data_IF_749000448442
#
_entry.id   IF_749000448442
#
_cell.length_a   1.000
_cell.length_b   1.000
_cell.length_c   1.000
_cell.angle_alpha   90.00
_cell.angle_beta   90.00
_cell.angle_gamma   90.00
#
_symmetry.space_group_name_H-M   'P 1'
#
loop_
_entity.id
_entity.type
_entity.pdbx_description
1 polymer ?
#
# COMPACT_ATOMS: atom_id res chain seq x y z
N UNK A 1 -26.58 -72.39 57.20
CA UNK A 1 -25.80 -72.53 56.12
C UNK A 1 -25.99 -72.05 54.95
N UNK A 2 -26.83 -70.81 54.03
CA UNK A 2 -26.97 -70.48 53.18
C UNK A 2 -26.64 -69.48 52.32
N UNK A 3 -25.85 -69.64 51.00
CA UNK A 3 -24.97 -69.36 49.68
C UNK A 3 -25.70 -68.38 49.10
N UNK A 4 -25.97 -66.97 49.50
CA UNK A 4 -26.07 -66.60 48.50
C UNK A 4 -25.45 -65.94 47.54
N UNK A 5 -25.59 -66.13 45.88
CA UNK A 5 -25.48 -66.18 44.51
C UNK A 5 -25.52 -64.91 44.02
N UNK A 6 -24.84 -63.98 44.18
CA UNK A 6 -24.97 -62.21 43.65
C UNK A 6 -24.15 -62.32 41.92
N UNK A 7 -25.29 -62.58 41.23
CA UNK A 7 -24.97 -62.29 39.58
C UNK A 7 -24.47 -61.02 39.33
N UNK A 8 -23.86 -60.67 38.97
CA UNK A 8 -23.11 -59.07 38.43
C UNK A 8 -24.20 -58.92 37.10
N UNK A 9 -24.99 -57.47 37.22
CA UNK A 9 -25.80 -56.87 36.38
C UNK A 9 -24.78 -56.19 35.45
N UNK A 10 -24.06 -56.60 34.09
CA UNK A 10 -24.03 -56.35 33.09
C UNK A 10 -24.81 -54.91 32.78
N UNK A 11 -23.79 -53.61 32.77
CA UNK A 11 -24.72 -52.55 31.90
C UNK A 11 -23.98 -52.41 30.72
N UNK A 12 -24.84 -52.66 29.95
CA UNK A 12 -24.66 -51.93 28.41
C UNK A 12 -24.52 -51.09 28.57
N UNK A 13 -23.33 -50.00 28.46
CA UNK A 13 -23.31 -48.62 28.24
C UNK A 13 -23.59 -48.89 26.33
N UNK A 14 -24.38 -47.82 26.29
CA UNK A 14 -24.41 -48.00 24.33
C UNK A 14 -23.39 -46.58 24.33
N UNK A 15 -22.28 -46.78 23.97
CA UNK A 15 -21.39 -45.28 23.16
C UNK A 15 -22.17 -44.61 22.03
N UNK A 16 -22.78 -43.68 21.95
CA UNK A 16 -23.18 -43.25 21.59
C UNK A 16 -21.70 -42.49 20.10
N UNK A 17 -21.43 -43.32 19.36
CA UNK A 17 -19.87 -42.94 18.28
C UNK A 17 -20.68 -41.91 17.68
N UNK A 18 -20.04 -40.31 18.23
CA UNK A 18 -20.23 -39.18 17.45
C UNK A 18 -19.00 -39.34 16.27
N UNK A 19 -19.77 -39.68 15.06
CA UNK A 19 -18.94 -39.74 14.03
C UNK A 19 -18.23 -38.11 13.54
N UNK A 20 -17.15 -38.08 14.69
CA UNK A 20 -16.22 -36.72 13.63
C UNK A 20 -15.34 -37.82 12.73
N UNK A 21 -15.60 -37.58 11.74
CA UNK A 21 -14.75 -37.95 10.71
C UNK A 21 -13.25 -37.64 11.16
N UNK A 22 -12.37 -38.26 11.78
CA UNK A 22 -11.30 -37.91 11.83
C UNK A 22 -10.33 -37.38 10.61
N UNK A 23 -9.66 -36.11 10.58
CA UNK A 23 -8.88 -35.68 9.87
C UNK A 23 -8.01 -36.51 9.28
N UNK A 24 -7.86 -37.28 7.83
CA UNK A 24 -6.76 -38.31 8.00
C UNK A 24 -5.47 -37.60 7.78
N UNK A 25 -4.62 -38.28 8.67
CA UNK A 25 -3.55 -37.65 8.77
C UNK A 25 -2.25 -37.74 7.86
N UNK A 26 -2.10 -36.86 6.31
CA UNK A 26 -1.65 -36.99 5.55
C UNK A 26 0.29 -37.17 5.70
N UNK A 27 0.78 -38.29 5.46
CA UNK A 27 2.15 -37.66 5.37
C UNK A 27 2.98 -36.66 4.53
N UNK A 28 3.99 -35.83 5.11
CA UNK A 28 4.73 -34.67 3.88
C UNK A 28 5.92 -35.31 3.67
N UNK A 29 6.37 -36.53 3.74
CA UNK A 29 7.71 -36.93 3.66
C UNK A 29 8.53 -36.59 2.45
N UNK A 30 7.23 -36.99 1.19
CA UNK A 30 8.36 -36.96 -0.10
C UNK A 30 8.20 -35.31 -0.66
N UNK A 31 9.07 -35.10 -2.03
CA UNK A 31 8.74 -33.39 -2.36
C UNK A 31 7.03 -33.33 -2.94
N UNK A 32 6.82 -34.44 -3.63
CA UNK A 32 5.46 -34.41 -4.32
C UNK A 32 4.56 -34.26 -3.12
N UNK A 33 4.26 -34.45 -2.06
CA UNK A 33 3.41 -34.40 -0.78
C UNK A 33 3.74 -33.12 -0.59
N UNK A 34 4.25 -33.04 -0.57
CA UNK A 34 5.14 -31.15 -0.21
C UNK A 34 4.17 -29.99 -0.91
N UNK A 35 4.81 -30.16 -2.21
CA UNK A 35 4.37 -29.47 -3.26
C UNK A 35 2.39 -29.50 -3.11
N UNK A 36 2.10 -30.89 -3.06
CA UNK A 36 0.55 -31.09 -3.73
C UNK A 36 -0.27 -30.58 -1.78
N UNK A 37 0.29 -30.58 -0.98
CA UNK A 37 0.11 -29.64 0.34
C UNK A 37 0.14 -28.10 0.31
N UNK A 38 0.98 -27.72 -0.48
CA UNK A 38 1.08 -26.65 -0.84
C UNK A 38 0.52 -25.44 -1.61
N UNK A 39 -0.09 -26.78 -2.70
CA UNK A 39 -1.03 -25.70 -3.63
C UNK A 39 -2.56 -26.24 -3.41
N UNK A 40 -2.90 -26.96 -2.11
CA UNK A 40 -3.82 -26.66 -1.90
C UNK A 40 -3.81 -25.75 -0.72
N UNK A 41 -3.09 -25.73 0.51
CA UNK A 41 -3.01 -24.44 1.23
C UNK A 41 -3.27 -23.47 0.18
N UNK A 42 -2.80 -22.92 -0.67
CA UNK A 42 -2.59 -21.87 -1.55
C UNK A 42 -4.18 -21.67 -1.99
N UNK A 43 -4.66 -22.38 -2.70
CA UNK A 43 -5.95 -22.53 -2.87
C UNK A 43 -6.81 -22.11 -1.70
N UNK A 44 -6.61 -22.64 -0.85
CA UNK A 44 -7.77 -22.39 0.30
C UNK A 44 -7.50 -21.03 0.88
N UNK A 45 -6.53 -20.57 0.43
CA UNK A 45 -6.35 -18.94 1.08
C UNK A 45 -7.26 -18.14 -0.30
N UNK A 46 -7.01 -18.62 -1.38
CA UNK A 46 -7.69 -17.43 -2.51
C UNK A 46 -8.90 -17.86 -2.33
N UNK A 47 -9.80 -18.96 -1.76
CA UNK A 47 -10.74 -19.30 -1.62
C UNK A 47 -11.47 -18.27 -0.78
N UNK A 48 -10.84 -18.27 0.59
CA UNK A 48 -10.87 -17.66 1.72
C UNK A 48 -11.19 -15.83 1.38
N UNK A 49 -10.14 -15.51 0.90
CA UNK A 49 -9.77 -14.09 0.44
C UNK A 49 -11.27 -13.64 -0.59
N UNK A 50 -11.51 -15.17 -1.56
CA UNK A 50 -12.91 -14.20 -2.27
C UNK A 50 -14.14 -13.54 -1.27
N UNK A 51 -13.79 -13.91 -0.03
CA UNK A 51 -14.88 -13.82 0.87
C UNK A 51 -16.38 -14.02 0.43
N UNK A 52 -16.49 -15.30 0.31
CA UNK A 52 -17.89 -15.76 -0.82
C UNK A 52 -18.31 -16.75 0.22
N UNK A 53 -19.62 -17.21 -0.04
CA UNK A 53 -20.48 -18.46 0.48
C UNK A 53 -19.49 -19.62 -0.46
N UNK A 54 -18.98 -20.46 0.73
CA UNK A 54 -17.94 -21.96 0.20
C UNK A 54 -18.51 -22.87 0.83
N UNK A 55 -18.73 -24.09 0.31
CA UNK A 55 -19.17 -25.29 0.72
C UNK A 55 -17.72 -25.95 0.36
N UNK A 56 -17.46 -26.74 1.45
CA UNK A 56 -16.03 -27.66 1.20
C UNK A 56 -16.34 -28.85 0.98
N UNK A 57 -17.38 -29.07 1.35
CA UNK A 57 -17.64 -31.13 0.31
C UNK A 57 -17.73 -30.95 -1.09
N UNK A 58 -18.47 -29.84 -1.76
CA UNK A 58 -18.81 -29.63 -2.82
C UNK A 58 -17.44 -29.52 -3.91
N UNK A 59 -17.04 -28.20 -3.17
CA UNK A 59 -15.33 -28.25 -3.34
C UNK A 59 -14.30 -29.21 -3.77
N UNK A 60 -14.55 -30.60 -2.56
CA UNK A 60 -13.89 -31.62 -2.91
C UNK A 60 -13.97 -32.60 -3.69
N UNK A 61 -15.34 -32.83 -3.82
CA UNK A 61 -16.06 -33.30 -5.03
C UNK A 61 -15.66 -32.88 -6.12
N UNK A 62 -15.44 -31.67 -6.63
CA UNK A 62 -15.06 -31.51 -7.59
C UNK A 62 -13.82 -30.98 -7.97
N UNK A 63 -13.25 -30.87 -6.87
CA UNK A 63 -11.63 -31.36 -7.06
C UNK A 63 -11.46 -33.15 -7.42
N UNK A 64 -11.80 -33.86 -6.50
CA UNK A 64 -11.58 -35.11 -7.10
C UNK A 64 -12.41 -35.61 -8.49
N UNK A 65 -13.33 -35.26 -9.01
CA UNK A 65 -13.79 -35.68 -10.08
C UNK A 65 -12.73 -34.99 -11.37
N UNK A 66 -12.40 -33.63 -10.97
CA UNK A 66 -11.08 -32.31 -11.82
C UNK A 66 -9.81 -33.59 -11.94
N UNK A 67 -9.96 -34.10 -11.07
CA UNK A 67 -7.97 -35.03 -10.56
C UNK A 67 -8.46 -36.51 -11.43
N UNK A 68 -9.47 -37.18 -11.60
CA UNK A 68 -9.82 -38.28 -11.90
C UNK A 68 -10.32 -38.58 -13.49
N UNK A 69 -10.53 -37.26 -14.02
CA UNK A 69 -11.08 -37.07 -15.50
C UNK A 69 -12.73 -37.69 -15.66
N UNK A 70 -13.53 -37.44 -14.54
CA UNK A 70 -14.60 -37.97 -14.14
C UNK A 70 -15.72 -37.06 -14.51
N UNK A 71 -17.07 -37.13 -15.09
CA UNK A 71 -18.21 -36.70 -15.63
C UNK A 71 -18.47 -36.11 -14.67
N UNK A 72 -18.71 -34.22 -14.89
CA UNK A 72 -18.93 -33.64 -13.71
C UNK A 72 -20.89 -34.15 -13.48
N UNK A 73 -20.68 -33.34 -11.89
CA UNK A 73 -21.82 -33.88 -11.52
C UNK A 73 -23.34 -33.11 -11.52
N UNK A 74 -22.60 -32.21 -12.56
CA UNK A 74 -23.93 -30.61 -13.38
C UNK A 74 -24.08 -30.86 -14.28
N UNK A 75 -25.01 -30.72 -15.09
CA UNK A 75 -25.45 -30.65 -16.43
C UNK A 75 -24.81 -29.24 -16.83
N UNK A 76 -24.49 -29.11 -18.06
CA UNK A 76 -24.19 -28.03 -18.59
C UNK A 76 -24.94 -26.19 -18.19
N UNK A 77 -26.32 -26.61 -18.33
CA UNK A 77 -27.15 -25.66 -18.03
C UNK A 77 -27.46 -25.55 -16.65
N UNK A 78 -26.51 -26.14 -15.58
CA UNK A 78 -26.18 -25.58 -14.14
C UNK A 78 -24.90 -25.44 -14.08
N UNK A 79 -24.08 -25.62 -14.87
CA UNK A 79 -22.67 -25.19 -14.66
C UNK A 79 -22.49 -23.68 -15.19
N UNK A 80 -23.33 -23.29 -16.47
CA UNK A 80 -23.36 -22.12 -17.08
C UNK A 80 -24.20 -21.18 -15.79
N UNK A 81 -24.94 -21.71 -15.39
CA UNK A 81 -26.04 -20.70 -14.27
C UNK A 81 -25.41 -20.32 -13.22
N UNK A 82 -24.66 -21.18 -12.50
CA UNK A 82 -23.83 -21.00 -11.65
C UNK A 82 -21.78 -20.06 -11.97
N UNK A 83 -21.61 -20.56 -12.97
CA UNK A 83 -20.26 -19.67 -13.55
C UNK A 83 -21.14 -18.12 -13.80
N UNK A 84 -22.26 -17.96 -14.56
CA UNK A 84 -23.04 -16.52 -14.55
C UNK A 84 -23.29 -16.08 -12.88
N UNK A 85 -23.84 -16.31 -12.36
CA UNK A 85 -23.61 -16.14 -10.86
C UNK A 85 -22.38 -15.04 -10.15
N UNK A 86 -21.44 -16.96 -10.18
CA UNK A 86 -19.98 -16.00 -10.06
C UNK A 86 -19.64 -14.97 -10.53
N UNK A 87 -19.80 -15.03 -11.90
CA UNK A 87 -19.01 -13.48 -11.99
C UNK A 87 -19.43 -12.79 -12.10
N UNK A 88 -21.24 -12.76 -11.75
CA UNK A 88 -22.31 -11.38 -11.45
C UNK A 88 -21.49 -10.81 -9.81
N UNK A 89 -21.24 -11.82 -8.77
CA UNK A 89 -21.03 -11.69 -7.58
C UNK A 89 -19.57 -11.16 -7.69
N UNK A 90 -18.81 -11.68 -8.08
CA UNK A 90 -17.22 -10.72 -8.73
C UNK A 90 -17.02 -9.69 -9.04
N UNK A 91 -18.05 -9.52 -9.99
CA UNK A 91 -18.26 -8.25 -10.65
C UNK A 91 -18.56 -7.23 -9.85
N UNK A 92 -19.89 -7.40 -8.57
CA UNK A 92 -20.21 -6.34 -7.75
C UNK A 92 -19.41 -6.63 -6.58
N UNK A 93 -18.88 -7.66 -6.20
CA UNK A 93 -17.70 -7.13 -5.24
C UNK A 93 -16.67 -6.15 -5.94
N UNK A 94 -16.18 -6.28 -6.80
CA UNK A 94 -15.15 -5.49 -7.35
C UNK A 94 -15.75 -4.01 -7.49
N UNK A 95 -17.05 -3.63 -7.93
CA UNK A 95 -17.14 -2.79 -8.04
C UNK A 95 -17.30 -2.02 -6.36
N UNK A 96 -17.62 -2.92 -5.89
CA UNK A 96 -17.89 -2.04 -4.58
C UNK A 96 -16.68 -1.38 -3.45
N UNK A 97 -15.62 -2.68 -4.06
CA UNK A 97 -13.85 -2.50 -3.27
C UNK A 97 -13.87 -0.61 -4.62
N UNK A 98 -14.07 -0.97 -5.44
CA UNK A 98 -13.30 -0.33 -6.48
C UNK A 98 -14.03 1.37 -5.51
N UNK A 99 -15.45 1.40 -5.33
CA UNK A 99 -15.83 2.74 -4.59
C UNK A 99 -15.57 3.06 -3.60
N UNK A 100 -15.22 2.04 -2.62
CA UNK A 100 -14.79 2.34 -1.15
C UNK A 100 -13.46 2.90 -1.35
N UNK A 101 -12.46 2.53 -2.28
CA UNK A 101 -11.07 2.28 -2.54
C UNK A 101 -11.32 4.07 -3.06
N UNK A 102 -12.41 4.45 -4.08
CA UNK A 102 -12.36 6.21 -4.43
C UNK A 102 -12.77 7.05 -3.36
N UNK A 103 -13.79 6.74 -2.53
CA UNK A 103 -14.56 6.94 -1.39
C UNK A 103 -13.12 7.78 0.03
N UNK A 104 -12.06 6.71 0.14
CA UNK A 104 -11.00 6.83 0.63
C UNK A 104 -9.80 7.63 0.38
N UNK A 105 -9.74 7.82 -0.88
CA UNK A 105 -9.26 8.56 -1.95
C UNK A 105 -9.62 9.96 -1.26
N UNK A 106 -10.82 10.03 -1.53
CA UNK A 106 -11.14 11.56 -1.97
C UNK A 106 -11.34 11.93 -0.27
N UNK A 107 -11.38 11.18 0.40
CA UNK A 107 -11.53 11.72 2.09
C UNK A 107 -10.09 12.01 2.43
N UNK A 108 -9.34 11.41 2.30
CA UNK A 108 -7.78 11.73 1.96
C UNK A 108 -7.41 13.71 1.18
N UNK A 109 -7.64 13.25 0.35
CA UNK A 109 -7.51 14.50 -0.15
C UNK A 109 -7.89 15.51 0.19
N UNK A 110 -9.52 15.35 0.88
CA UNK A 110 -9.85 16.77 1.95
C UNK A 110 -9.06 16.60 2.82
N UNK A 111 -8.78 15.95 3.83
CA UNK A 111 -8.13 16.23 4.86
C UNK A 111 -6.79 16.40 4.35
N UNK A 112 -6.04 16.48 3.23
CA UNK A 112 -4.81 16.74 3.19
C UNK A 112 -4.71 18.14 2.57
N UNK A 113 -5.89 18.85 1.98
CA UNK A 113 -5.92 19.90 1.53
C UNK A 113 -6.72 21.02 2.79
N UNK A 114 -7.25 20.25 3.88
CA UNK A 114 -7.22 21.20 5.21
C UNK A 114 -6.52 21.33 5.89
N UNK A 115 -5.76 19.99 6.37
CA UNK A 115 -4.71 20.67 7.00
C UNK A 115 -3.22 20.59 6.32
N UNK A 116 -3.07 21.19 5.24
CA UNK A 116 -2.18 21.76 4.54
C UNK A 116 -2.16 23.36 4.22
N UNK A 117 -3.37 23.58 4.05
CA UNK A 117 -3.91 25.23 4.20
C UNK A 117 -3.75 25.72 5.88
N UNK A 118 -4.45 24.81 6.59
CA UNK A 118 -3.93 25.20 8.07
C UNK A 118 -2.49 25.04 8.49
N UNK A 119 -1.92 24.47 7.78
CA UNK A 119 -0.56 23.98 8.54
C UNK A 119 0.48 25.58 7.83
N UNK A 120 0.17 26.08 6.08
CA UNK A 120 1.05 26.79 5.80
C UNK A 120 0.41 28.29 6.02
N UNK A 121 -0.91 28.72 6.43
CA UNK A 121 -1.33 29.99 7.31
C UNK A 121 -0.36 30.12 8.60
N UNK A 122 -0.33 29.05 9.73
CA UNK A 122 0.33 28.98 10.30
C UNK A 122 1.80 29.41 10.91
N UNK A 123 2.61 28.28 9.66
CA UNK A 123 3.69 28.07 9.45
C UNK A 123 4.17 29.98 8.58
N UNK A 124 3.13 30.30 7.87
CA UNK A 124 3.95 31.87 7.08
C UNK A 124 3.69 32.96 7.96
N UNK A 125 3.02 32.59 9.31
CA UNK A 125 3.12 33.89 9.92
C UNK A 125 4.30 33.50 11.06
N UNK A 126 5.19 32.37 11.29
CA UNK A 126 6.31 32.51 12.03
C UNK A 126 7.70 33.11 11.72
N UNK A 127 8.21 33.68 12.90
CA UNK A 127 9.59 34.09 12.39
C UNK A 127 10.71 33.60 11.55
N UNK A 128 11.21 34.23 10.67
CA UNK A 128 11.99 34.03 9.44
C UNK A 128 11.44 32.63 8.47
N UNK A 129 10.40 33.06 8.46
CA UNK A 129 9.53 32.20 7.34
C UNK A 129 9.04 33.17 5.85
N UNK A 130 8.98 32.94 4.46
CA UNK A 130 9.00 34.04 3.53
C UNK A 130 8.13 33.40 3.14
N UNK A 131 6.71 33.86 2.91
CA UNK A 131 5.83 33.21 1.54
C UNK A 131 5.96 34.30 0.33
N UNK A 132 5.94 33.69 -0.84
CA UNK A 132 6.27 33.92 -1.86
C UNK A 132 5.13 34.09 -2.68
N UNK A 133 4.73 34.53 -3.53
CA UNK A 133 3.99 35.15 -4.51
C UNK A 133 2.80 33.88 -5.24
N UNK A 134 3.42 32.97 -5.57
CA UNK A 134 2.52 31.83 -5.42
C UNK A 134 2.39 30.89 -4.28
N UNK A 135 2.45 31.47 -3.10
CA UNK A 135 2.39 30.40 -2.29
C UNK A 135 3.49 29.33 -1.61
N UNK A 136 4.71 29.42 -2.15
CA UNK A 136 6.04 28.47 -1.49
C UNK A 136 6.49 29.34 -0.71
N UNK A 137 6.46 28.68 0.27
CA UNK A 137 7.11 28.84 1.97
C UNK A 137 8.13 28.55 1.97
N UNK A 138 9.21 29.09 2.33
CA UNK A 138 10.66 28.98 2.72
C UNK A 138 11.49 29.62 3.90
N UNK A 139 11.95 28.77 4.64
CA UNK A 139 12.95 28.85 5.88
C UNK A 139 14.09 29.12 5.17
N UNK A 140 15.18 29.86 5.74
CA UNK A 140 16.51 29.73 5.73
C UNK A 140 16.90 29.89 6.86
N UNK A 141 17.66 28.32 6.52
CA UNK A 141 18.72 27.97 8.05
C UNK A 141 19.89 28.21 7.49
N UNK A 142 20.73 28.15 6.89
CA UNK A 142 22.21 28.59 6.21
C UNK A 142 22.43 29.09 5.16
N UNK A 143 22.62 30.31 5.04
CA UNK A 143 22.87 31.16 4.11
C UNK A 143 24.29 30.99 3.25
N UNK A 144 23.68 30.73 1.87
CA UNK A 144 25.20 30.66 0.96
C UNK A 144 25.57 31.64 0.08
N UNK A 145 26.85 31.89 0.02
CA UNK A 145 27.28 33.42 -0.79
C UNK A 145 27.70 32.76 -2.33
N UNK A 146 27.52 31.54 -2.88
CA UNK A 146 28.02 31.41 -4.15
C UNK A 146 27.06 31.52 -4.94
N UNK A 147 27.32 31.20 -6.44
CA UNK A 147 25.91 31.66 -7.53
C UNK A 147 24.43 31.31 -7.24
N UNK A 148 23.54 31.69 -7.70
CA UNK A 148 21.99 31.45 -8.38
C UNK A 148 21.99 30.24 -8.92
N UNK A 149 21.16 29.07 -9.21
CA UNK A 149 21.14 28.67 -10.09
C UNK A 149 19.97 29.26 -11.14
N UNK A 150 19.90 29.55 -12.62
CA UNK A 150 19.06 29.50 -13.51
C UNK A 150 17.87 28.63 -13.82
N UNK A 151 17.18 28.86 -14.86
CA UNK A 151 15.89 27.71 -15.23
C UNK A 151 16.93 26.07 -16.21
N UNK A 152 17.95 27.22 -16.33
CA UNK A 152 18.89 26.42 -17.17
C UNK A 152 19.63 25.31 -16.69
N UNK A 153 19.95 25.42 -15.27
CA UNK A 153 21.00 24.92 -14.73
C UNK A 153 20.69 23.47 -14.33
N UNK A 154 21.81 22.73 -14.43
CA UNK A 154 21.75 21.49 -13.62
C UNK A 154 22.58 21.71 -12.25
N UNK A 155 21.47 21.53 -10.86
CA UNK A 155 21.97 21.63 -9.46
C UNK A 155 22.65 20.14 -9.10
N UNK A 156 23.49 20.26 -7.89
CA UNK A 156 23.61 18.95 -7.06
C UNK A 156 23.07 19.47 -5.74
N UNK A 157 22.12 18.35 -5.41
CA UNK A 157 22.10 19.00 -3.72
C UNK A 157 21.72 17.56 -2.74
N UNK A 158 21.71 18.28 -1.50
CA UNK A 158 21.07 17.24 -0.57
C UNK A 158 19.87 17.37 0.00
N UNK A 159 19.18 16.55 0.28
CA UNK A 159 18.07 16.95 0.69
C UNK A 159 17.00 15.83 1.62
N UNK A 160 15.95 16.36 1.90
CA UNK A 160 15.28 15.31 2.77
C UNK A 160 13.59 15.65 2.44
N UNK A 161 12.76 14.81 2.03
CA UNK A 161 11.62 15.29 1.77
C UNK A 161 10.53 14.48 2.72
N UNK A 162 9.61 14.89 3.24
CA UNK A 162 8.79 14.99 4.59
C UNK A 162 7.20 15.38 4.23
N UNK A 163 5.95 14.54 4.43
CA UNK A 163 4.62 14.94 4.76
C UNK A 163 4.98 15.70 5.99
N UNK A 164 3.42 16.36 6.36
CA UNK A 164 3.16 17.31 7.64
C UNK A 164 3.06 16.35 8.51
N UNK A 165 2.99 14.74 8.45
CA UNK A 165 2.90 13.27 9.89
C UNK A 165 3.88 13.82 10.09
N UNK A 166 4.98 14.05 9.20
CA UNK A 166 6.63 13.95 9.50
C UNK A 166 7.57 12.29 8.80
N UNK A 167 6.53 11.38 8.08
CA UNK A 167 6.73 10.38 7.25
C UNK A 167 7.98 10.67 6.35
N UNK A 168 9.21 10.56 6.45
CA UNK A 168 9.69 10.68 5.06
C UNK A 168 10.02 9.64 3.79
N UNK A 169 9.70 10.79 2.62
CA UNK A 169 9.04 9.71 1.73
C UNK A 169 10.35 9.46 0.79
N UNK A 170 11.01 10.56 0.85
CA UNK A 170 12.55 10.82 -0.03
C UNK A 170 13.68 11.25 0.11
N UNK A 171 15.44 11.06 0.76
CA UNK A 171 15.93 11.59 0.64
C UNK A 171 17.78 11.36 0.30
N UNK A 172 18.20 12.26 -0.24
CA UNK A 172 19.59 11.88 -0.18
C UNK A 172 20.83 11.46 0.48
N UNK A 173 20.32 12.18 1.73
CA UNK A 173 21.36 12.37 3.07
C UNK A 173 21.19 10.77 3.59
N UNK A 174 20.24 9.85 3.53
CA UNK A 174 19.71 8.73 3.93
C UNK A 174 20.56 7.81 2.57
N UNK A 175 20.55 8.37 1.93
CA UNK A 175 21.06 7.61 0.31
C UNK A 175 22.76 7.77 0.28
N UNK A 176 23.48 8.74 1.28
CA UNK A 176 24.99 8.81 1.98
C UNK A 176 25.16 9.52 0.25
N UNK A 177 24.70 10.05 -1.21
CA UNK A 177 24.91 10.75 -2.37
C UNK A 177 24.04 12.02 -2.44
N UNK A 178 24.37 12.59 -2.96
CA UNK A 178 23.62 13.98 -3.35
C UNK A 178 23.38 13.38 -4.65
N UNK A 179 22.47 14.39 -5.21
CA UNK A 179 21.48 14.23 -6.44
C UNK A 179 21.69 15.49 -7.38
N UNK A 180 21.91 15.16 -8.83
CA UNK A 180 21.40 16.25 -9.18
C UNK A 180 20.28 16.25 -9.96
N UNK A 181 19.96 17.62 -10.53
CA UNK A 181 18.71 17.59 -10.85
C UNK A 181 18.94 19.02 -11.56
N UNK A 182 18.21 18.77 -13.06
CA UNK A 182 17.40 20.06 -14.36
C UNK A 182 16.54 20.80 -13.39
N UNK A 183 16.62 22.23 -13.06
CA UNK A 183 15.88 23.36 -11.84
C UNK A 183 14.75 23.31 -12.64
N UNK A 184 14.13 22.88 -14.41
CA UNK A 184 13.04 22.66 -14.59
C UNK A 184 12.37 21.38 -14.63
N UNK A 185 13.01 20.40 -14.74
CA UNK A 185 12.58 18.81 -13.74
C UNK A 185 12.18 18.56 -12.78
N UNK A 186 12.17 19.15 -11.68
CA UNK A 186 11.26 18.83 -10.50
C UNK A 186 10.30 19.49 -10.60
N UNK A 187 9.58 19.63 -9.21
CA UNK A 187 8.06 20.11 -9.11
C UNK A 187 8.54 21.21 -8.67
N UNK A 188 7.09 22.16 -9.51
CA UNK A 188 7.29 23.60 -9.33
C UNK A 188 8.04 24.39 -8.40
N UNK A 189 6.99 24.11 -6.95
CA UNK A 189 7.87 24.77 -5.90
C UNK A 189 9.62 24.22 -5.52
N UNK A 190 10.01 23.36 -6.09
CA UNK A 190 11.61 23.43 -6.43
C UNK A 190 12.23 24.44 -7.32
N UNK A 191 11.61 24.20 -8.44
CA UNK A 191 12.16 24.79 -9.71
C UNK A 191 11.92 26.70 -8.74
N UNK A 192 11.14 27.05 -8.19
CA UNK A 192 11.15 28.71 -7.69
C UNK A 192 12.38 28.45 -7.02
N UNK A 193 11.92 27.32 -5.74
CA UNK A 193 12.88 27.76 -4.62
C UNK A 193 14.31 27.61 -4.70
N UNK A 194 14.56 26.43 -5.41
CA UNK A 194 16.34 27.09 -6.53
C UNK A 194 16.62 28.06 -6.52
N UNK A 195 15.83 28.49 -7.73
CA UNK A 195 16.09 29.87 -8.25
C UNK A 195 16.11 31.16 -7.39
N UNK A 196 16.09 30.93 -6.06
CA UNK A 196 16.11 31.96 -5.07
C UNK A 196 17.20 31.46 -4.05
N UNK A 197 17.60 30.42 -4.44
CA UNK A 197 18.46 29.70 -3.25
C UNK A 197 20.38 30.03 -3.83
N UNK A 198 21.36 30.24 -2.89
CA UNK A 198 22.95 30.76 -3.32
C UNK A 198 23.20 29.78 -3.08
N UNK A 199 24.22 29.17 -3.82
CA UNK A 199 25.32 27.83 -3.35
C UNK A 199 25.63 28.16 -2.15
N UNK A 200 25.63 26.65 -1.44
CA UNK A 200 26.24 26.72 -0.08
C UNK A 200 25.22 26.89 0.91
N UNK A 201 23.87 27.36 0.97
CA UNK A 201 23.05 27.67 1.38
C UNK A 201 22.25 26.33 1.85
N UNK A 202 21.72 26.50 3.25
CA UNK A 202 20.35 25.03 3.41
C UNK A 202 19.09 26.04 4.02
N UNK A 203 17.94 25.40 3.08
CA UNK A 203 17.09 25.95 3.20
C UNK A 203 15.42 24.96 3.68
N UNK A 204 14.35 25.34 4.09
CA UNK A 204 13.57 24.43 4.53
C UNK A 204 12.47 24.97 3.41
N UNK A 205 11.83 23.99 2.61
CA UNK A 205 10.65 24.62 1.58
C UNK A 205 9.59 23.78 2.04
N UNK A 206 8.06 24.37 1.95
CA UNK A 206 6.97 24.23 2.83
C UNK A 206 6.04 24.42 1.23
N UNK A 207 5.55 23.52 0.41
CA UNK A 207 4.98 22.91 -0.58
C UNK A 207 3.99 23.17 -0.88
N UNK A 208 2.98 24.21 -1.23
CA UNK A 208 1.77 23.22 -1.27
C UNK A 208 1.65 22.63 -2.41
N UNK A 209 0.39 21.68 -2.21
CA UNK A 209 -0.04 20.88 -3.45
C UNK A 209 0.17 21.41 -4.66
N UNK A 210 -0.44 22.19 -5.44
CA UNK A 210 -0.30 23.01 -6.22
C UNK A 210 0.76 23.05 -6.88
N UNK A 211 1.69 23.44 -6.38
CA UNK A 211 3.39 23.43 -6.58
C UNK A 211 4.35 22.33 -6.26
N UNK A 212 3.50 21.13 -6.19
CA UNK A 212 3.74 19.60 -5.50
C UNK A 212 2.97 18.78 -6.82
N UNK A 213 2.70 17.77 -6.32
CA UNK A 213 1.92 16.70 -7.44
C UNK A 213 0.24 17.08 -7.27
N UNK A 214 -0.27 17.68 -6.50
CA UNK A 214 -1.19 18.20 -6.67
C UNK A 214 -2.63 17.35 -6.36
N UNK A 215 -3.50 16.96 -6.64
CA UNK A 215 -4.76 16.20 -6.27
C UNK A 215 -4.77 14.85 -6.68
N UNK A 216 -3.51 14.63 -7.47
CA UNK A 216 -3.39 12.96 -7.76
C UNK A 216 -2.02 12.67 -6.92
N UNK A 217 -1.58 13.07 -6.43
CA UNK A 217 -0.09 12.58 -5.60
C UNK A 217 0.65 12.08 -6.13
N UNK A 218 1.19 10.98 -5.78
CA UNK A 218 2.26 9.96 -6.50
C UNK A 218 1.31 8.81 -7.26
N UNK A 219 0.10 9.17 -7.22
CA UNK A 219 -0.50 7.72 -8.02
C UNK A 219 -1.04 6.63 -6.37
N UNK A 220 -1.86 5.98 -6.93
CA UNK A 220 -2.06 4.74 -5.95
C UNK A 220 -1.07 3.95 -5.34
N UNK A 221 -0.08 4.17 -5.32
CA UNK A 221 1.18 2.88 -5.06
C UNK A 221 1.99 4.31 -4.52
N UNK A 222 2.28 5.38 -4.62
CA UNK A 222 2.99 6.09 -4.39
C UNK A 222 2.81 6.34 -2.76
N UNK A 223 4.27 6.87 -2.06
CA UNK A 223 4.09 7.69 -0.93
C UNK A 223 3.53 8.90 -0.67
N UNK A 224 3.38 9.72 -1.54
CA UNK A 224 2.39 11.09 -1.79
C UNK A 224 1.08 10.83 -2.16
N UNK A 225 0.40 11.31 -0.49
CA UNK A 225 -1.05 11.03 -1.22
C UNK A 225 -1.77 12.63 -2.15
N UNK A 226 -3.10 12.46 -2.47
CA UNK A 226 -3.96 13.33 -2.86
C UNK A 226 -3.71 14.82 -2.32
N UNK A 227 -3.52 15.85 -2.92
CA UNK A 227 -3.41 17.16 -2.28
C UNK A 227 -2.51 17.33 -1.02
N UNK A 228 -1.65 16.83 -1.01
CA UNK A 228 -0.33 16.42 0.10
C UNK A 228 0.64 17.65 -0.08
N UNK A 229 0.32 18.30 1.31
CA UNK A 229 1.69 19.30 1.04
C UNK A 229 2.86 19.00 1.97
N UNK A 230 3.83 19.60 1.43
CA UNK A 230 5.48 18.54 1.42
C UNK A 230 6.72 19.82 1.86
N UNK A 231 6.76 19.00 2.88
CA UNK A 231 8.17 19.79 3.53
C UNK A 231 9.77 19.31 3.09
N UNK A 232 10.62 19.95 2.38
CA UNK A 232 12.12 19.98 2.50
C UNK A 232 12.89 20.25 2.75
N UNK A 233 13.64 19.71 3.41
CA UNK A 233 15.50 20.46 3.80
C UNK A 233 15.79 20.16 2.73
N UNK A 234 16.54 21.34 2.12
CA UNK A 234 17.71 21.42 0.44
C UNK A 234 18.91 21.59 1.37
N UNK A 235 19.72 21.26 0.67
CA UNK A 235 20.91 21.86 0.83
C UNK A 235 21.56 22.10 -0.86
N UNK A 236 21.76 22.90 -1.12
CA UNK A 236 22.26 23.63 -3.01
C UNK A 236 23.48 23.40 -2.40
N UNK A 237 24.81 22.45 -2.96
CA UNK A 237 25.95 21.34 -2.96
C UNK A 237 26.36 22.57 -3.89
N UNK A 238 25.91 22.52 -5.66
CA UNK A 238 26.66 23.34 -6.78
C UNK A 238 25.07 23.62 -7.32
N UNK A 239 25.24 25.09 -7.61
CA UNK A 239 24.25 25.76 -8.62
C UNK A 239 24.22 25.88 -10.14
N UNK A 240 25.26 25.17 -10.68
CA UNK A 240 25.73 24.64 -12.11
C UNK A 240 26.25 23.85 -11.88
N UNK A 241 26.03 22.32 -12.27
CA UNK A 241 27.14 20.80 -12.53
C UNK A 241 27.15 21.32 -13.96
N UNK A 242 29.13 21.52 -14.56
CA UNK A 242 29.33 21.00 -15.85
C UNK A 242 28.46 19.91 -16.54
N UNK A 243 28.00 20.20 -17.68
CA UNK A 243 27.71 18.75 -18.60
C UNK A 243 28.82 18.13 -18.32
N UNK A 244 28.86 16.64 -18.15
CA UNK A 244 29.87 16.28 -18.51
C UNK A 244 29.81 15.58 -20.02
N UNK A 245 30.68 16.16 -21.03
CA UNK A 245 30.87 15.47 -22.44
C UNK A 245 31.83 14.26 -22.69
#
# INVERSE_FOLDING_TARGET
>A
MNLVKILPLTALLALSACDSAAKKEVSLDTQEQKISYLMGLDSGKNILSMDMGFDQDAFLSGQDAGLTDAQPSLSEEQINEAVAIFRDQMMAKEQTMQKEQEGMVALQSDTNAIEGAEFLALNGAKEGVTTTASGLQYRVLTAGTGPTPTAESTVEVHYAGRLLDGTEFDSSIKRGVPTQFGVTQVIAGWTEGLQLMNEGSKWELYIPSDLAYGPGGTGPTGPIGPNATLIFEVELLQANVPDEN
#
